data_IF_354272251152
#
_entry.id   IF_354272251152
#
_cell.length_a   1.000
_cell.length_b   1.000
_cell.length_c   1.000
_cell.angle_alpha   90.00
_cell.angle_beta   90.00
_cell.angle_gamma   90.00
#
_symmetry.space_group_name_H-M   'P 1'
#
loop_
_entity.id
_entity.type
_entity.pdbx_description
1 polymer ?
#
# COMPACT_ATOMS: atom_id res chain seq x y z
N UNK A 1 -32.97 51.16 -24.16
CA UNK A 1 -33.00 50.63 -22.85
C UNK A 1 -34.16 49.65 -23.20
N UNK A 2 -34.11 48.28 -23.44
CA UNK A 2 -33.88 47.14 -22.56
C UNK A 2 -33.63 45.95 -23.09
N UNK A 3 -32.40 45.55 -22.78
CA UNK A 3 -32.29 43.93 -22.84
C UNK A 3 -31.41 43.78 -22.00
N UNK A 4 -31.84 42.85 -21.20
CA UNK A 4 -31.49 41.87 -20.50
C UNK A 4 -31.99 41.49 -19.14
N UNK A 5 -32.80 40.48 -19.32
CA UNK A 5 -33.39 39.82 -17.79
C UNK A 5 -33.85 38.12 -18.08
N UNK A 6 -33.00 37.54 -18.81
CA UNK A 6 -33.78 36.14 -19.36
C UNK A 6 -31.93 35.23 -19.36
N UNK A 7 -30.93 35.40 -18.53
CA UNK A 7 -29.88 34.44 -18.77
C UNK A 7 -29.60 33.71 -17.83
N UNK A 8 -30.46 33.73 -16.76
CA UNK A 8 -29.88 33.36 -14.92
C UNK A 8 -30.50 31.76 -14.53
N UNK A 9 -31.14 31.28 -15.36
CA UNK A 9 -32.42 30.24 -15.08
C UNK A 9 -32.05 29.38 -15.30
N UNK A 10 -30.81 29.10 -16.49
CA UNK A 10 -31.16 27.45 -17.38
C UNK A 10 -29.56 26.65 -17.23
N UNK A 11 -28.54 26.74 -16.24
CA UNK A 11 -27.90 26.14 -16.00
C UNK A 11 -27.63 24.91 -14.77
N UNK A 12 -29.03 24.83 -13.66
CA UNK A 12 -28.76 24.23 -12.46
C UNK A 12 -29.67 23.17 -12.45
N UNK A 13 -29.42 22.57 -13.78
CA UNK A 13 -30.67 21.53 -13.86
C UNK A 13 -29.45 20.18 -14.70
N UNK A 14 -28.25 19.68 -14.08
CA UNK A 14 -27.96 18.29 -14.57
C UNK A 14 -26.41 18.25 -13.87
N UNK A 15 -26.48 17.96 -12.46
CA UNK A 15 -25.50 17.28 -12.04
C UNK A 15 -26.50 15.92 -11.55
N UNK A 16 -25.68 14.89 -12.23
CA UNK A 16 -26.32 13.16 -12.03
C UNK A 16 -24.81 13.08 -11.11
N UNK A 17 -25.63 13.39 -9.65
CA UNK A 17 -24.92 12.70 -8.55
C UNK A 17 -24.82 11.26 -8.93
N UNK A 18 -23.82 10.76 -9.58
CA UNK A 18 -23.59 9.47 -9.60
C UNK A 18 -23.35 9.10 -8.00
N UNK A 19 -23.92 9.00 -6.61
CA UNK A 19 -23.57 8.42 -5.39
C UNK A 19 -22.90 6.99 -6.05
N UNK A 20 -21.46 6.53 -6.28
CA UNK A 20 -21.06 5.37 -6.11
C UNK A 20 -20.64 5.02 -4.86
N UNK A 21 -21.70 4.47 -4.45
CA UNK A 21 -21.48 3.18 -2.99
C UNK A 21 -20.53 2.32 -3.96
N UNK A 22 -19.35 3.03 -2.62
CA UNK A 22 -18.11 2.27 -2.51
C UNK A 22 -18.20 0.85 -2.47
N UNK A 23 -18.51 0.07 -2.76
CA UNK A 23 -19.03 -1.68 -2.40
C UNK A 23 -17.71 -2.13 -1.57
N UNK A 24 -17.73 -2.48 -1.07
CA UNK A 24 -16.20 -3.03 -0.16
C UNK A 24 -15.78 -4.25 -0.84
N UNK A 25 -14.32 -3.75 -1.25
CA UNK A 25 -13.43 -4.75 -2.08
C UNK A 25 -13.71 -5.79 -0.95
N UNK A 26 -14.32 -6.80 -0.47
CA UNK A 26 -13.96 -8.12 0.26
C UNK A 26 -12.19 -8.76 -0.77
N UNK A 27 -11.52 -8.50 0.09
CA UNK A 27 -9.92 -9.58 -0.29
C UNK A 27 -10.50 -10.63 -0.91
N UNK A 28 -10.09 -10.73 -2.28
CA UNK A 28 -10.07 -12.49 -2.54
C UNK A 28 -8.77 -13.03 -2.13
N UNK A 29 -9.14 -13.89 -1.94
CA UNK A 29 -8.16 -14.71 -1.28
C UNK A 29 -7.78 -15.47 -2.18
N UNK A 30 -6.02 -15.85 -2.66
CA UNK A 30 -5.70 -16.38 -3.87
C UNK A 30 -5.77 -17.69 -3.75
N UNK A 31 -5.52 -18.88 -4.57
CA UNK A 31 -5.34 -20.22 -4.54
C UNK A 31 -3.83 -20.24 -4.25
N UNK A 32 -3.79 -21.51 -3.27
CA UNK A 32 -2.18 -21.65 -2.72
C UNK A 32 -1.55 -21.88 -3.85
N UNK A 33 -1.63 -22.61 -5.32
CA UNK A 33 -0.94 -22.57 -6.88
C UNK A 33 -0.68 -21.06 -7.19
N UNK A 34 -1.64 -19.81 -6.51
CA UNK A 34 -1.46 -18.62 -6.94
C UNK A 34 -0.07 -18.24 -6.20
N UNK A 35 -0.23 -18.30 -4.75
CA UNK A 35 0.67 -17.92 -3.58
C UNK A 35 2.00 -18.41 -3.83
N UNK A 36 1.80 -19.84 -4.07
CA UNK A 36 3.20 -20.70 -4.87
C UNK A 36 3.96 -19.61 -5.71
N UNK A 37 3.47 -19.96 -6.94
CA UNK A 37 3.34 -18.98 -8.17
C UNK A 37 3.84 -17.34 -7.74
N UNK A 38 3.51 -16.37 -7.20
CA UNK A 38 3.91 -15.17 -6.79
C UNK A 38 4.70 -15.03 -5.64
N UNK A 39 5.15 -16.05 -4.73
CA UNK A 39 6.62 -16.26 -3.93
C UNK A 39 7.69 -16.44 -5.02
N UNK A 40 7.69 -17.43 -6.18
CA UNK A 40 8.74 -17.93 -6.91
C UNK A 40 9.15 -16.45 -7.78
N UNK A 41 7.83 -15.70 -8.64
CA UNK A 41 8.15 -14.40 -8.86
C UNK A 41 9.09 -13.71 -8.32
N UNK A 42 8.27 -13.33 -6.66
CA UNK A 42 9.38 -12.22 -5.82
C UNK A 42 10.92 -13.15 -5.18
N UNK A 43 10.73 -13.80 -5.29
CA UNK A 43 12.23 -15.18 -5.17
C UNK A 43 13.06 -14.79 -6.49
N UNK A 44 12.17 -14.82 -8.01
CA UNK A 44 13.26 -14.60 -8.68
C UNK A 44 13.71 -13.18 -9.14
N UNK A 45 12.73 -11.95 -9.03
CA UNK A 45 13.13 -10.64 -9.26
C UNK A 45 14.23 -10.26 -8.15
N UNK A 46 14.20 -11.13 -6.27
CA UNK A 46 14.87 -10.12 -5.61
C UNK A 46 16.23 -10.85 -5.89
N UNK A 47 16.45 -11.82 -6.92
CA UNK A 47 18.04 -12.69 -7.20
C UNK A 47 18.21 -11.64 -8.54
N UNK A 48 17.63 -10.93 -9.24
CA UNK A 48 17.39 -10.32 -10.20
C UNK A 48 18.32 -8.54 -9.11
N UNK A 49 17.58 -8.08 -8.45
CA UNK A 49 17.96 -7.15 -7.89
C UNK A 49 19.79 -7.45 -7.48
N UNK A 50 19.64 -8.48 -6.24
CA UNK A 50 21.13 -8.71 -6.28
C UNK A 50 22.23 -8.55 -7.13
N UNK A 51 21.90 -9.02 -8.45
CA UNK A 51 22.36 -9.17 -9.66
C UNK A 51 22.64 -7.90 -9.85
N UNK A 52 21.68 -6.46 -9.94
CA UNK A 52 21.75 -5.76 -10.49
C UNK A 52 23.03 -4.91 -9.61
N UNK A 53 22.61 -5.00 -8.05
CA UNK A 53 23.56 -4.67 -7.22
C UNK A 53 24.86 -4.53 -7.18
N UNK A 54 25.09 -6.18 -7.43
CA UNK A 54 26.50 -6.73 -7.88
C UNK A 54 27.76 -6.07 -9.03
N UNK A 55 26.55 -5.71 -10.11
CA UNK A 55 27.15 -4.55 -11.38
C UNK A 55 26.85 -3.46 -11.32
N UNK A 56 26.67 -2.67 -10.08
CA UNK A 56 26.39 -1.25 -9.70
C UNK A 56 25.70 -0.84 -10.52
N UNK A 57 24.45 -1.47 -10.80
CA UNK A 57 23.49 -0.84 -11.80
C UNK A 57 22.31 -0.18 -11.49
N UNK A 58 22.46 0.96 -10.92
CA UNK A 58 21.39 1.97 -9.73
C UNK A 58 20.18 1.47 -10.07
N UNK A 59 19.86 2.57 -11.60
CA UNK A 59 18.73 2.06 -12.26
C UNK A 59 18.02 0.89 -12.69
N UNK A 60 18.70 -0.24 -12.20
CA UNK A 60 18.22 -1.85 -12.38
C UNK A 60 17.83 -1.63 -11.33
N UNK A 61 18.79 -1.93 -10.25
CA UNK A 61 18.49 -1.87 -8.87
C UNK A 61 17.15 -1.48 -8.24
N UNK A 62 17.33 0.02 -9.13
CA UNK A 62 15.80 1.04 -8.40
C UNK A 62 14.42 0.23 -8.54
N UNK A 63 14.53 -0.01 -10.57
CA UNK A 63 13.31 -0.65 -11.11
C UNK A 63 12.72 -1.81 -11.42
N UNK A 64 13.87 -2.46 -10.56
CA UNK A 64 13.54 -4.42 -9.87
C UNK A 64 12.89 -4.34 -9.09
N UNK A 65 13.60 -3.52 -7.96
CA UNK A 65 12.68 -2.94 -6.25
C UNK A 65 11.68 -2.50 -6.60
N UNK A 66 11.59 -1.34 -7.45
CA UNK A 66 10.00 -1.35 -7.15
C UNK A 66 9.15 -2.41 -7.48
N UNK A 67 9.50 -3.07 -8.79
CA UNK A 67 8.44 -4.13 -9.35
C UNK A 67 8.32 -5.39 -8.12
N UNK A 68 9.49 -5.57 -7.18
CA UNK A 68 9.14 -6.72 -6.04
C UNK A 68 8.27 -5.93 -5.07
N UNK A 69 8.24 -4.48 -4.77
CA UNK A 69 7.39 -4.07 -3.70
C UNK A 69 5.78 -4.01 -4.43
N UNK A 70 6.01 -4.17 -5.57
CA UNK A 70 4.11 -4.15 -6.06
C UNK A 70 3.85 -5.81 -5.55
N UNK A 71 4.96 -6.45 -6.36
CA UNK A 71 4.79 -8.07 -6.02
C UNK A 71 4.75 -8.17 -4.12
N UNK A 72 4.78 -7.87 -3.54
CA UNK A 72 4.94 -8.33 -2.20
C UNK A 72 3.61 -7.43 -1.74
N UNK A 73 3.41 -5.73 -2.65
CA UNK A 73 1.84 -5.66 -1.78
C UNK A 73 0.91 -6.67 -2.22
N UNK A 74 0.79 -7.19 -3.39
CA UNK A 74 -0.17 -8.30 -3.83
C UNK A 74 -0.07 -9.17 -3.25
N UNK A 75 0.93 -9.77 -2.46
CA UNK A 75 1.45 -11.07 -1.61
C UNK A 75 0.25 -10.62 -0.24
N UNK A 76 0.86 -9.34 -0.17
CA UNK A 76 -0.08 -8.62 1.47
C UNK A 76 -1.79 -9.06 1.35
N UNK A 77 -2.23 -8.52 -0.14
CA UNK A 77 -3.47 -8.98 -0.19
C UNK A 77 -4.24 -10.47 -0.42
N UNK A 78 -3.57 -10.90 -1.43
CA UNK A 78 -3.86 -12.47 -2.21
C UNK A 78 -3.34 -13.93 -1.13
N UNK A 79 -2.44 -13.10 -0.44
CA UNK A 79 -1.63 -14.43 0.55
C UNK A 79 -1.11 -14.42 1.75
N UNK A 80 -2.07 -13.85 2.40
CA UNK A 80 -1.86 -13.08 3.76
C UNK A 80 -1.22 -13.96 4.72
N UNK A 81 -1.24 -15.48 4.82
CA UNK A 81 -0.06 -16.61 5.37
C UNK A 81 1.20 -16.54 5.31
N UNK A 82 1.49 -16.19 3.83
CA UNK A 82 3.12 -16.41 3.22
C UNK A 82 3.67 -14.66 3.68
N UNK A 83 3.07 -13.83 4.31
CA UNK A 83 3.59 -12.83 4.73
C UNK A 83 3.92 -12.75 6.10
N UNK A 84 5.21 -12.57 6.94
CA UNK A 84 5.76 -12.39 8.06
C UNK A 84 4.99 -11.53 8.97
N UNK A 85 4.46 -12.16 9.98
CA UNK A 85 3.31 -11.55 10.86
C UNK A 85 4.10 -10.61 11.84
N UNK A 86 4.42 -9.60 11.17
CA UNK A 86 5.49 -8.36 11.90
C UNK A 86 4.25 -8.09 13.21
N UNK A 87 3.05 -8.19 13.16
CA UNK A 87 2.13 -7.60 14.66
C UNK A 87 3.12 -7.69 16.01
N UNK A 88 3.67 -9.05 16.22
CA UNK A 88 4.42 -8.96 17.77
C UNK A 88 5.61 -8.26 17.41
N UNK A 89 6.21 -8.24 16.52
CA UNK A 89 7.45 -6.89 16.53
C UNK A 89 6.94 -5.69 16.67
N UNK A 90 6.11 -5.34 15.83
CA UNK A 90 5.33 -3.60 15.93
C UNK A 90 4.65 -3.59 17.73
N UNK A 91 4.22 -4.44 18.01
CA UNK A 91 3.61 -4.83 19.44
C UNK A 91 5.05 -4.18 20.66
N UNK A 92 6.03 -4.98 20.29
CA UNK A 92 6.94 -5.16 21.01
C UNK A 92 7.63 -3.59 20.92
N UNK A 93 8.00 -3.03 19.59
CA UNK A 93 8.53 -1.75 19.65
C UNK A 93 7.27 -0.59 19.97
N UNK A 94 6.32 -0.73 19.83
CA UNK A 94 5.21 -0.02 20.88
C UNK A 94 5.29 0.11 22.25
N UNK A 95 5.56 -1.15 22.82
CA UNK A 95 5.91 -1.46 23.99
C UNK A 95 7.45 -0.70 25.06
N UNK A 96 8.28 -0.51 23.96
CA UNK A 96 9.26 -0.46 24.43
C UNK A 96 9.64 1.53 23.86
N UNK A 97 8.49 1.83 23.29
CA UNK A 97 8.60 3.65 23.30
C UNK A 97 7.86 3.87 24.59
N UNK A 98 6.86 3.21 24.68
CA UNK A 98 6.11 3.17 26.07
C UNK A 98 6.72 3.22 27.62
N UNK A 99 7.92 2.49 27.49
CA UNK A 99 8.81 2.12 28.36
C UNK A 99 9.99 3.28 28.27
N UNK A 100 9.82 3.69 27.29
CA UNK A 100 11.37 5.15 27.11
C UNK A 100 10.53 6.48 27.65
N UNK A 101 9.13 6.76 26.89
CA UNK A 101 8.87 7.68 27.84
C UNK A 101 8.37 7.80 29.31
N UNK A 102 8.02 6.64 29.55
CA UNK A 102 7.59 6.37 31.38
C UNK A 102 9.01 6.53 31.78
N UNK A 103 10.34 6.00 31.78
CA UNK A 103 11.42 5.92 31.88
C UNK A 103 12.31 7.95 32.27
N UNK A 104 11.54 8.74 31.08
CA UNK A 104 11.95 10.32 30.84
C UNK A 104 10.92 10.65 31.60
N UNK A 105 9.74 10.31 32.09
CA UNK A 105 9.10 11.05 32.65
C UNK A 105 9.29 10.89 34.46
N UNK A 106 9.53 9.52 34.74
CA UNK A 106 9.99 9.13 36.07
C UNK A 106 11.63 9.94 36.59
N UNK A 107 12.25 10.49 35.03
CA UNK A 107 13.70 10.97 36.10
C UNK A 107 13.04 12.33 35.86
N UNK A 108 11.69 13.19 35.29
CA UNK A 108 11.99 14.46 35.28
C UNK A 108 10.87 14.62 36.52
N UNK A 109 10.24 13.99 36.99
CA UNK A 109 9.30 14.17 38.20
C UNK A 109 9.57 13.21 39.05
#
# INVERSE_FOLDING_TARGET
MTVRATVVALLLLWVPAAASAATPVVPQLGHPAECARLRKQIDHFEGMVDRAEAQGNAMWTERTGQHVSLLRERQQVRCPSDVPDDSAKQAFLMFMSLLKVAGQAALTY
#
